data_IF_344998383670
#
_entry.id   IF_344998383670
#
_cell.length_a   1.000
_cell.length_b   1.000
_cell.length_c   1.000
_cell.angle_alpha   90.00
_cell.angle_beta   90.00
_cell.angle_gamma   90.00
#
_symmetry.space_group_name_H-M   'P 1'
#
loop_
_entity.id
_entity.type
_entity.pdbx_description
1 polymer ?
#
# COMPACT_ATOMS: atom_id res chain seq x y z
N UNK A 1 -8.86 -6.62 -38.16
CA UNK A 1 -8.03 -6.61 -37.02
C UNK A 1 -8.34 -4.76 -36.75
N UNK A 2 -8.61 -4.19 -35.67
CA UNK A 2 -8.84 -3.15 -35.22
C UNK A 2 -9.21 -2.59 -34.48
N UNK A 3 -10.40 -3.19 -33.91
CA UNK A 3 -11.05 -2.49 -32.69
C UNK A 3 -10.74 -3.10 -31.01
N UNK A 4 -11.16 -4.70 -31.36
CA UNK A 4 -11.11 -5.42 -30.17
C UNK A 4 -9.65 -5.63 -29.50
N UNK A 5 -8.33 -5.79 -30.28
CA UNK A 5 -7.00 -5.66 -30.52
C UNK A 5 -6.54 -4.15 -29.25
N UNK A 6 -7.16 -3.18 -29.83
CA UNK A 6 -6.97 -1.86 -29.26
C UNK A 6 -7.71 -1.70 -28.00
N UNK A 7 -8.07 -2.05 -27.09
CA UNK A 7 -9.39 -2.55 -26.02
C UNK A 7 -8.62 -3.09 -25.28
N UNK A 8 -8.73 -4.23 -25.86
CA UNK A 8 -7.61 -5.13 -24.95
C UNK A 8 -6.50 -4.81 -24.25
N UNK A 9 -5.53 -3.94 -25.22
CA UNK A 9 -4.63 -3.24 -24.92
C UNK A 9 -4.29 -2.18 -23.86
N UNK A 10 -5.60 -1.34 -23.91
CA UNK A 10 -5.95 -0.20 -22.99
C UNK A 10 -6.35 -1.25 -21.56
N UNK A 11 -7.02 -2.02 -21.43
CA UNK A 11 -7.63 -2.75 -20.42
C UNK A 11 -5.99 -3.75 -19.76
N UNK A 12 -5.69 -3.74 -20.39
CA UNK A 12 -4.26 -4.63 -19.69
C UNK A 12 -2.93 -3.24 -19.24
N UNK A 13 -3.51 -1.98 -20.05
CA UNK A 13 -2.24 -1.31 -19.69
C UNK A 13 -2.85 -0.53 -18.02
N UNK A 14 -4.11 -0.65 -18.39
CA UNK A 14 -5.01 0.23 -16.90
C UNK A 14 -4.64 -1.03 -15.70
N UNK A 15 -4.54 -2.79 -16.16
CA UNK A 15 -4.61 -2.96 -15.29
C UNK A 15 -3.33 -3.45 -14.33
N UNK A 16 -2.29 -3.57 -15.45
CA UNK A 16 -0.88 -3.03 -15.41
C UNK A 16 -0.22 -2.15 -14.48
N UNK A 17 -1.54 -0.88 -14.75
CA UNK A 17 -0.85 0.40 -13.91
C UNK A 17 -1.82 0.04 -12.50
N UNK A 18 -2.25 -0.22 -12.57
CA UNK A 18 -3.19 -0.42 -10.76
C UNK A 18 -2.00 -1.48 -10.45
N UNK A 19 -2.04 -2.60 -10.82
CA UNK A 19 -0.64 -3.55 -10.12
C UNK A 19 0.76 -2.98 -9.74
N UNK A 20 1.07 -2.10 -10.53
CA UNK A 20 2.07 -1.28 -10.13
C UNK A 20 1.66 -0.28 -9.08
N UNK A 21 1.05 0.52 -9.01
CA UNK A 21 0.87 1.30 -8.09
C UNK A 21 0.51 0.65 -6.75
N UNK A 22 -0.50 -0.50 -6.87
CA UNK A 22 -0.64 -1.46 -5.19
C UNK A 22 1.37 -1.70 -5.09
N UNK A 23 1.98 -2.05 -5.64
CA UNK A 23 3.09 -2.70 -5.60
C UNK A 23 3.94 -1.41 -4.66
N UNK A 24 4.11 -0.42 -5.57
CA UNK A 24 4.31 0.67 -5.07
C UNK A 24 4.36 0.84 -3.76
N UNK A 25 2.58 1.41 -3.36
CA UNK A 25 2.37 1.83 -2.18
C UNK A 25 2.59 0.71 -1.31
N UNK A 26 2.18 -0.37 -1.10
CA UNK A 26 2.84 -1.81 -0.72
C UNK A 26 4.52 -0.99 -0.25
N UNK A 27 5.27 -1.49 -0.90
CA UNK A 27 7.14 -1.12 -0.61
C UNK A 27 7.09 0.30 0.15
N UNK A 28 6.73 0.98 -0.46
CA UNK A 28 6.56 2.33 0.83
C UNK A 28 6.00 1.98 2.55
N UNK A 29 4.97 1.59 2.34
CA UNK A 29 4.09 1.05 3.79
C UNK A 29 5.27 0.08 4.17
N UNK A 30 5.61 -0.82 3.80
CA UNK A 30 7.42 -1.85 4.39
C UNK A 30 8.01 -1.00 4.85
N UNK A 31 8.62 0.04 3.96
CA UNK A 31 10.01 0.83 4.71
C UNK A 31 9.38 1.79 5.24
N UNK A 32 8.10 2.52 5.51
CA UNK A 32 7.35 2.76 6.90
C UNK A 32 7.80 2.43 8.13
N UNK A 33 6.99 0.96 8.04
CA UNK A 33 7.06 -0.05 9.01
C UNK A 33 8.37 -0.19 9.47
N UNK A 34 9.11 -0.63 8.63
CA UNK A 34 10.86 -0.71 9.14
C UNK A 34 11.32 0.31 10.13
N UNK A 35 10.81 1.42 9.57
CA UNK A 35 11.38 2.93 9.96
C UNK A 35 10.74 2.61 11.48
N UNK A 36 9.23 2.80 11.82
CA UNK A 36 8.83 2.75 12.50
C UNK A 36 8.94 1.56 13.98
N UNK A 37 9.40 0.64 13.16
CA UNK A 37 10.02 -0.70 14.40
C UNK A 37 11.34 -0.36 14.82
N UNK A 38 12.41 0.32 14.08
CA UNK A 38 13.30 0.80 14.16
C UNK A 38 13.69 2.42 15.44
N UNK A 39 12.35 2.62 15.38
CA UNK A 39 11.78 3.84 16.31
C UNK A 39 11.06 3.70 17.48
N UNK A 40 11.25 1.88 18.02
CA UNK A 40 10.11 1.32 18.79
C UNK A 40 11.03 2.69 19.96
N UNK A 41 10.13 2.79 21.21
CA UNK A 41 9.98 3.56 22.45
C UNK A 41 11.16 2.38 23.36
N UNK A 42 12.26 3.22 24.18
CA UNK A 42 12.93 2.34 24.71
C UNK A 42 12.15 2.59 26.39
N UNK A 43 11.53 3.52 26.90
CA UNK A 43 10.92 3.80 27.73
C UNK A 43 9.16 3.60 27.44
N UNK A 44 8.48 2.96 28.83
CA UNK A 44 7.05 2.44 28.78
C UNK A 44 6.13 4.10 28.08
N UNK A 45 6.37 4.98 28.33
CA UNK A 45 5.63 6.20 28.08
C UNK A 45 5.38 6.87 27.14
N UNK A 46 6.67 6.08 25.92
CA UNK A 46 6.53 6.41 24.38
C UNK A 46 5.61 5.13 24.07
N UNK A 47 5.24 4.09 24.46
CA UNK A 47 4.57 3.18 23.68
C UNK A 47 3.12 3.09 22.98
N UNK A 48 2.54 3.96 23.82
CA UNK A 48 0.68 4.25 23.65
C UNK A 48 0.95 5.05 22.24
N UNK A 49 1.61 6.21 21.92
CA UNK A 49 1.87 7.07 20.90
C UNK A 49 1.98 5.89 19.62
N UNK A 50 3.61 5.03 19.68
CA UNK A 50 4.20 4.26 18.93
C UNK A 50 3.03 3.36 18.53
N UNK A 51 2.48 2.65 19.50
CA UNK A 51 1.25 1.80 18.77
C UNK A 51 0.18 2.23 18.36
N UNK A 52 -0.64 3.53 18.69
CA UNK A 52 -1.33 4.34 17.93
C UNK A 52 -0.90 4.49 16.62
N UNK A 53 0.17 5.14 16.64
CA UNK A 53 0.41 5.18 14.98
C UNK A 53 1.07 4.14 14.44
N UNK A 54 1.25 2.77 14.99
CA UNK A 54 1.73 1.56 14.17
C UNK A 54 0.18 1.50 13.69
N UNK A 55 -1.05 0.70 14.18
CA UNK A 55 -2.39 0.09 14.25
C UNK A 55 -2.94 1.14 12.84
N UNK A 56 -3.30 2.76 13.18
CA UNK A 56 -3.55 3.28 12.06
C UNK A 56 -3.09 3.81 11.07
N UNK A 57 -1.89 3.58 11.24
CA UNK A 57 -1.06 3.06 9.52
C UNK A 57 -1.76 1.61 8.81
N UNK A 58 -1.28 0.97 9.76
CA UNK A 58 -1.86 -0.56 9.17
C UNK A 58 -3.62 -1.08 8.79
N UNK A 59 -4.23 -0.09 9.74
CA UNK A 59 -5.81 -0.30 8.79
C UNK A 59 -5.80 0.66 7.89
N UNK A 60 -5.35 2.44 7.33
CA UNK A 60 -5.24 2.62 6.18
C UNK A 60 -4.33 2.39 5.09
N UNK A 61 -3.71 1.59 5.74
CA UNK A 61 -2.84 0.56 4.40
C UNK A 61 -3.93 -0.70 3.73
N UNK A 62 -4.57 -1.13 4.97
CA UNK A 62 -4.95 -2.73 4.36
C UNK A 62 -6.35 -2.06 3.99
N UNK A 63 -7.35 -0.57 4.10
CA UNK A 63 -8.23 -0.41 3.53
C UNK A 63 -7.71 0.32 2.04
N UNK A 64 -6.35 0.75 1.84
CA UNK A 64 -5.89 1.21 0.67
C UNK A 64 -5.63 -0.08 -0.52
N UNK A 65 -4.68 -0.87 -0.04
CA UNK A 65 -4.14 -1.86 -0.40
C UNK A 65 -5.79 -2.90 -1.03
N UNK A 66 -6.71 -3.34 -0.48
CA UNK A 66 -8.01 -3.67 -0.72
C UNK A 66 -8.95 -2.88 -2.26
N UNK A 67 -8.15 -1.46 -2.53
CA UNK A 67 -9.15 -0.73 -4.11
C UNK A 67 -7.69 -1.45 -4.51
N UNK A 68 -6.27 -1.53 -4.33
CA UNK A 68 -5.72 -1.99 -6.14
C UNK A 68 -6.28 -3.28 -6.46
N UNK A 69 -6.83 -4.67 -5.06
CA UNK A 69 -7.58 -5.90 -5.57
C UNK A 69 -9.01 -5.80 -6.34
N UNK A 70 -9.98 -5.13 -6.32
CA UNK A 70 -11.20 -4.55 -6.75
C UNK A 70 -11.43 -4.68 -8.11
N UNK A 71 -10.22 -4.18 -9.11
CA UNK A 71 -10.14 -3.54 -10.45
C UNK A 71 -10.32 -4.26 -11.18
#
# INVERSE_FOLDING_TARGET
>A
FSGLTKLGMIIRGAMNKTVASGLKYTSEQNKWLVEHYRNYPKEPSGFEEWKKSLIKTLDESFAKIATFSNN
#
